data_IF_988137712852
#
_entry.id   IF_988137712852
#
_cell.length_a   1.000
_cell.length_b   1.000
_cell.length_c   1.000
_cell.angle_alpha   90.00
_cell.angle_beta   90.00
_cell.angle_gamma   90.00
#
_symmetry.space_group_name_H-M   'P 1'
#
loop_
_entity.id
_entity.type
_entity.pdbx_description
1 polymer ?
#
# COMPACT_ATOMS: atom_id res chain seq x y z
N UNK A 1 18.68 14.56 -46.97
CA UNK A 1 19.16 13.82 -47.89
C UNK A 1 19.72 12.64 -47.65
N UNK A 2 19.30 11.53 -47.60
CA UNK A 2 19.49 9.93 -47.35
C UNK A 2 19.99 9.41 -48.50
N UNK A 3 21.25 8.49 -48.66
CA UNK A 3 21.21 7.25 -48.43
C UNK A 3 22.32 6.84 -47.33
N UNK A 4 22.10 6.18 -46.23
CA UNK A 4 22.25 4.39 -46.10
C UNK A 4 22.81 3.23 -47.18
N UNK A 5 23.52 2.29 -46.86
CA UNK A 5 24.12 1.51 -47.15
C UNK A 5 25.40 0.94 -47.09
N UNK A 6 26.08 -0.20 -46.37
CA UNK A 6 25.81 -1.61 -46.02
C UNK A 6 26.74 -2.11 -45.55
N UNK A 7 27.19 -2.81 -43.89
CA UNK A 7 27.38 -4.51 -43.67
C UNK A 7 28.44 -4.71 -43.83
N UNK A 8 29.08 -5.53 -42.48
CA UNK A 8 29.61 -6.86 -41.98
C UNK A 8 31.55 -7.14 -42.03
N UNK A 9 31.30 -7.58 -40.72
CA UNK A 9 31.99 -8.72 -40.24
C UNK A 9 33.60 -8.69 -39.96
N UNK A 10 34.18 -9.86 -39.02
CA UNK A 10 35.48 -9.87 -38.24
C UNK A 10 36.18 -10.62 -39.62
N UNK A 11 37.22 -11.04 -38.98
CA UNK A 11 37.68 -12.29 -38.62
C UNK A 11 39.28 -12.01 -37.30
N UNK A 12 39.31 -13.20 -36.64
CA UNK A 12 40.04 -13.90 -36.23
C UNK A 12 41.71 -13.77 -36.48
N UNK A 13 42.32 -13.74 -34.88
CA UNK A 13 43.28 -14.78 -34.74
C UNK A 13 44.94 -14.70 -34.81
N UNK A 14 45.64 -14.81 -33.47
CA UNK A 14 46.91 -15.18 -33.46
C UNK A 14 47.44 -15.93 -32.48
N UNK A 15 48.16 -16.82 -32.20
CA UNK A 15 48.49 -17.46 -31.38
C UNK A 15 49.74 -18.08 -31.90
N UNK A 16 51.30 -17.88 -30.96
CA UNK A 16 52.36 -18.23 -30.79
C UNK A 16 52.87 -18.14 -29.61
N UNK A 17 53.59 -19.41 -29.31
CA UNK A 17 54.60 -19.92 -28.28
C UNK A 17 55.96 -19.40 -28.53
N UNK A 18 56.76 -19.31 -27.18
CA UNK A 18 58.07 -20.12 -27.09
C UNK A 18 58.60 -19.85 -25.67
N UNK A 19 59.35 -21.62 -25.07
CA UNK A 19 59.65 -21.75 -24.06
C UNK A 19 61.46 -20.95 -24.06
N UNK A 20 61.93 -20.75 -22.85
CA UNK A 20 63.25 -21.05 -22.70
C UNK A 20 63.70 -20.72 -21.22
N UNK A 21 63.88 -22.13 -20.67
CA UNK A 21 64.61 -22.66 -19.27
C UNK A 21 66.02 -21.47 -18.87
N UNK A 22 66.00 -21.75 -17.50
CA UNK A 22 67.46 -22.40 -16.02
C UNK A 22 67.95 -20.41 -15.78
N UNK A 23 67.97 -20.61 -14.88
CA UNK A 23 68.70 -21.51 -13.75
C UNK A 23 68.86 -20.55 -12.24
N UNK A 24 68.61 -21.15 -10.93
CA UNK A 24 69.54 -21.03 -9.88
C UNK A 24 69.84 -19.27 -9.32
N UNK A 25 69.42 -19.19 -8.49
CA UNK A 25 69.90 -18.55 -7.28
C UNK A 25 69.05 -18.68 -5.96
N UNK A 26 69.39 -19.59 -4.62
CA UNK A 26 68.39 -18.60 -3.44
C UNK A 26 69.39 -17.48 -2.83
N UNK A 27 69.06 -16.70 -2.28
CA UNK A 27 69.10 -16.18 -0.64
C UNK A 27 68.00 -15.14 -0.03
N UNK A 28 67.86 -15.07 0.96
CA UNK A 28 66.62 -14.87 1.73
C UNK A 28 67.09 -13.44 1.94
N UNK A 29 65.98 -12.92 1.96
CA UNK A 29 65.60 -11.24 2.74
C UNK A 29 64.43 -10.66 2.91
N UNK A 30 63.74 -10.81 3.96
CA UNK A 30 62.57 -10.08 4.46
C UNK A 30 62.52 -8.50 4.22
N UNK A 31 61.62 -8.60 3.41
CA UNK A 31 61.30 -7.22 3.30
C UNK A 31 59.38 -7.07 2.98
N UNK A 32 58.83 -5.95 3.07
CA UNK A 32 57.36 -6.09 3.17
C UNK A 32 56.69 -5.34 2.52
N UNK A 33 56.04 -6.10 1.16
CA UNK A 33 55.64 -5.45 0.46
C UNK A 33 54.26 -4.24 0.84
N UNK A 34 53.88 -3.27 0.18
CA UNK A 34 52.90 -2.67 0.21
C UNK A 34 51.52 -2.97 -0.18
N UNK A 35 50.70 -3.07 0.58
CA UNK A 35 49.51 -3.67 0.24
C UNK A 35 49.23 -2.02 -0.27
N UNK A 36 48.44 -1.89 -2.11
CA UNK A 36 47.90 -1.03 -2.70
C UNK A 36 46.17 -1.08 -2.18
N UNK A 37 45.91 -0.36 -1.71
CA UNK A 37 44.66 -0.08 -1.13
C UNK A 37 43.31 0.52 -2.46
N UNK A 38 42.73 -0.37 -2.46
CA UNK A 38 41.35 -0.13 -3.66
C UNK A 38 40.81 0.96 -3.04
N UNK A 39 39.73 1.95 -3.84
CA UNK A 39 39.45 2.83 -3.52
C UNK A 39 37.91 2.45 -2.65
N UNK A 40 37.80 2.52 -1.69
CA UNK A 40 35.94 2.35 -0.95
C UNK A 40 35.20 2.68 -2.01
N UNK A 41 34.46 2.16 -3.18
CA UNK A 41 33.17 2.52 -3.22
C UNK A 41 31.89 3.20 -2.44
N UNK A 42 32.06 4.19 -1.75
CA UNK A 42 31.42 4.88 -0.48
C UNK A 42 29.81 4.84 -1.07
N UNK A 43 29.09 3.65 -0.27
CA UNK A 43 27.28 3.48 -0.90
C UNK A 43 26.92 5.11 -0.54
N UNK A 44 25.90 5.41 -1.57
CA UNK A 44 24.91 6.40 -0.85
C UNK A 44 24.45 6.37 -0.06
N UNK A 45 24.12 7.58 1.03
CA UNK A 45 23.46 7.86 2.34
C UNK A 45 22.23 6.65 2.42
N UNK A 46 21.77 5.74 2.95
CA UNK A 46 20.82 5.35 3.14
C UNK A 46 19.33 6.40 3.59
N UNK A 47 18.29 6.26 2.55
CA UNK A 47 17.87 7.37 2.92
C UNK A 47 16.57 6.55 4.04
N UNK A 48 16.22 7.21 5.10
CA UNK A 48 15.25 6.43 6.53
C UNK A 48 14.27 6.01 5.24
N UNK A 49 14.28 4.70 5.88
CA UNK A 49 13.58 3.43 5.72
C UNK A 49 12.16 3.93 6.20
N UNK A 50 10.96 3.96 5.35
CA UNK A 50 10.03 3.66 5.67
C UNK A 50 9.29 2.63 6.34
N UNK A 51 9.08 2.37 7.56
CA UNK A 51 8.38 1.67 8.36
C UNK A 51 7.44 0.68 7.49
N UNK A 52 8.07 -0.62 7.19
CA UNK A 52 7.44 -1.70 6.60
C UNK A 52 5.47 -1.78 7.29
N UNK A 53 4.72 -3.13 6.83
CA UNK A 53 3.92 -2.96 6.82
C UNK A 53 3.33 -3.31 8.50
N UNK A 54 2.62 -2.80 9.47
CA UNK A 54 2.53 -2.85 10.60
C UNK A 54 1.80 -4.36 11.05
N UNK A 55 1.99 -4.71 12.41
CA UNK A 55 1.95 -6.20 13.07
C UNK A 55 0.03 -6.00 13.19
N UNK A 56 -0.88 -7.06 12.99
CA UNK A 56 -2.49 -7.31 12.79
C UNK A 56 -2.40 -7.59 13.91
N UNK A 57 -3.21 -6.49 15.29
CA UNK A 57 -3.88 -6.20 16.76
C UNK A 57 -5.37 -6.91 16.20
N UNK A 58 -5.89 -7.40 17.64
CA UNK A 58 -7.09 -7.70 17.86
C UNK A 58 -7.33 -6.93 18.79
N UNK A 59 -8.38 -6.23 18.58
CA UNK A 59 -9.01 -5.02 19.65
C UNK A 59 -10.35 -5.52 20.18
N UNK A 60 -11.17 -5.49 21.50
CA UNK A 60 -12.40 -5.30 21.69
C UNK A 60 -12.73 -4.53 22.60
N UNK A 61 -14.11 -4.24 22.93
CA UNK A 61 -14.73 -3.33 23.82
C UNK A 61 -16.01 -4.49 24.04
N UNK A 62 -16.06 -3.92 25.67
CA UNK A 62 -17.02 -4.51 26.76
C UNK A 62 -17.62 -3.22 26.79
N UNK A 63 -19.46 -3.26 27.12
CA UNK A 63 -20.31 -2.80 27.62
C UNK A 63 -19.85 -2.59 29.09
N UNK A 64 -20.64 -1.87 29.74
CA UNK A 64 -20.88 -2.16 31.35
C UNK A 64 -21.39 -3.42 31.89
N UNK A 65 -22.32 -4.02 31.24
CA UNK A 65 -22.50 -5.51 31.20
C UNK A 65 -21.98 -6.70 30.99
N UNK A 66 -20.72 -6.57 30.73
CA UNK A 66 -19.32 -7.36 30.36
C UNK A 66 -19.84 -8.16 28.67
N UNK A 67 -20.62 -7.52 28.02
CA UNK A 67 -21.06 -7.92 26.59
C UNK A 67 -20.38 -7.48 25.67
N UNK A 68 -19.64 -8.19 24.44
CA UNK A 68 -18.60 -7.77 23.36
C UNK A 68 -20.17 -6.81 22.31
N UNK A 69 -19.37 -5.81 22.38
CA UNK A 69 -20.00 -4.46 21.54
C UNK A 69 -19.11 -3.76 20.36
N UNK A 70 -17.84 -4.31 20.19
CA UNK A 70 -17.05 -4.00 19.39
C UNK A 70 -15.82 -4.70 18.82
N UNK A 71 -15.47 -5.54 17.78
CA UNK A 71 -14.80 -6.23 17.79
C UNK A 71 -14.11 -5.54 16.35
N UNK A 72 -12.47 -5.59 16.78
CA UNK A 72 -11.52 -5.37 15.70
C UNK A 72 -10.27 -6.01 14.95
N UNK A 73 -9.85 -6.18 14.23
CA UNK A 73 -8.19 -7.45 13.82
C UNK A 73 -8.13 -6.22 12.73
N UNK A 74 -7.07 -5.60 12.85
CA UNK A 74 -6.31 -4.41 12.24
C UNK A 74 -4.85 -4.04 12.13
N UNK A 75 -3.99 -3.69 11.47
CA UNK A 75 -2.58 -3.46 11.56
C UNK A 75 -2.81 -1.90 11.13
N UNK A 76 -2.61 -0.78 12.06
CA UNK A 76 -2.20 0.14 12.05
C UNK A 76 -0.79 1.20 11.68
N UNK A 77 -1.21 1.87 10.81
CA UNK A 77 -0.02 3.01 10.94
C UNK A 77 -0.56 4.31 10.26
N UNK A 78 0.28 5.22 11.12
CA UNK A 78 -0.01 6.58 11.20
C UNK A 78 0.50 7.33 10.67
N UNK A 79 0.37 8.40 9.41
CA UNK A 79 0.95 9.03 8.44
C UNK A 79 0.72 10.46 9.02
N UNK A 80 1.67 11.07 9.89
CA UNK A 80 1.39 12.45 10.39
C UNK A 80 2.22 13.74 10.08
N UNK A 81 1.86 15.07 9.60
CA UNK A 81 2.33 15.98 9.34
C UNK A 81 2.57 16.83 10.60
N UNK A 82 3.84 17.42 11.17
CA UNK A 82 4.08 18.51 12.73
C UNK A 82 5.12 19.09 12.18
N UNK A 83 4.67 19.99 13.07
CA UNK A 83 6.04 21.26 13.43
C UNK A 83 7.11 20.77 14.06
N UNK A 84 8.60 20.17 13.62
CA UNK A 84 9.49 19.98 14.31
C UNK A 84 10.13 21.20 15.51
N UNK A 85 10.72 20.51 16.31
CA UNK A 85 10.93 21.46 17.31
C UNK A 85 12.28 21.44 17.24
N UNK A 86 13.52 20.64 16.94
CA UNK A 86 14.95 20.90 16.37
C UNK A 86 15.10 21.40 15.18
N UNK A 87 13.94 21.35 14.43
CA UNK A 87 14.31 22.28 13.17
C UNK A 87 13.34 23.43 12.16
N UNK A 88 12.66 23.71 13.47
CA UNK A 88 11.47 24.75 13.03
C UNK A 88 10.62 24.86 12.06
N UNK A 89 10.68 23.06 11.24
CA UNK A 89 9.67 23.41 9.98
C UNK A 89 9.01 22.19 10.02
N UNK A 90 7.93 22.11 9.30
CA UNK A 90 7.13 20.88 9.11
C UNK A 90 7.45 19.10 8.83
N UNK A 91 7.71 18.42 9.30
CA UNK A 91 8.08 17.48 8.95
C UNK A 91 6.79 16.33 9.09
N UNK A 92 7.38 15.03 8.22
CA UNK A 92 6.53 14.50 8.06
C UNK A 92 7.00 12.92 8.53
N UNK A 93 6.43 12.15 9.60
CA UNK A 93 6.52 11.07 10.21
C UNK A 93 5.45 9.73 10.25
N UNK A 94 6.12 8.89 9.86
CA UNK A 94 5.04 7.17 9.12
C UNK A 94 5.60 6.24 11.04
N UNK A 95 4.71 6.05 11.14
CA UNK A 95 5.17 5.29 12.88
C UNK A 95 3.81 4.14 12.74
N UNK A 96 4.24 2.85 12.85
CA UNK A 96 3.03 2.52 13.12
C UNK A 96 2.94 1.82 14.88
N UNK A 97 1.39 1.21 14.46
CA UNK A 97 1.22 1.26 16.40
C UNK A 97 1.45 -0.61 16.35
N UNK A 98 2.22 -0.58 17.46
CA UNK A 98 2.51 -2.04 17.89
C UNK A 98 1.39 -2.70 19.18
N UNK A 99 0.29 -3.76 18.18
CA UNK A 99 -0.46 -4.03 19.13
C UNK A 99 0.02 -4.69 20.49
N UNK A 100 0.79 -5.27 21.03
CA UNK A 100 1.29 -5.81 22.28
C UNK A 100 1.62 -4.49 23.53
N UNK A 101 1.67 -3.13 22.72
CA UNK A 101 1.94 -1.97 23.97
C UNK A 101 0.56 -1.23 23.73
N UNK A 102 -0.48 -1.38 22.85
CA UNK A 102 -2.13 -1.05 22.99
C UNK A 102 -2.58 -0.90 24.17
N UNK A 103 -2.75 -0.04 24.84
CA UNK A 103 -4.26 -0.37 25.61
C UNK A 103 -5.46 0.26 25.10
N UNK A 104 -6.17 -1.12 25.13
CA UNK A 104 -7.69 -0.79 24.41
C UNK A 104 -8.69 0.08 25.52
N UNK A 105 -9.38 0.71 24.75
CA UNK A 105 -10.58 1.10 25.81
C UNK A 105 -12.05 1.68 24.70
N UNK A 106 -13.17 2.34 25.61
CA UNK A 106 -13.83 2.37 24.50
C UNK A 106 -15.08 1.93 25.50
N UNK A 107 -16.58 2.72 24.34
CA UNK A 107 -17.65 2.76 24.88
C UNK A 107 -18.60 2.68 24.05
N UNK A 108 -19.75 1.75 24.03
CA UNK A 108 -21.08 1.39 23.43
C UNK A 108 -22.87 1.79 23.78
N UNK A 109 -22.90 2.57 22.76
CA UNK A 109 -24.28 2.60 23.08
C UNK A 109 -25.50 1.76 22.25
N UNK A 110 -26.67 1.83 22.14
CA UNK A 110 -27.52 1.13 21.26
C UNK A 110 -27.36 1.75 19.66
N UNK A 111 -26.84 3.30 19.41
CA UNK A 111 -26.45 3.95 18.28
C UNK A 111 -25.04 4.47 18.08
N UNK A 112 -24.51 4.55 18.97
CA UNK A 112 -22.86 4.52 19.10
C UNK A 112 -21.91 3.73 19.83
N UNK A 113 -20.97 3.73 18.69
CA UNK A 113 -19.38 2.73 19.03
C UNK A 113 -18.08 3.67 19.24
N UNK A 114 -17.62 3.72 20.14
CA UNK A 114 -16.14 4.01 20.52
C UNK A 114 -15.03 3.29 20.66
N UNK A 115 -13.95 2.96 19.86
CA UNK A 115 -12.54 1.95 19.88
C UNK A 115 -11.37 2.90 20.11
N UNK A 116 -10.99 3.09 21.55
CA UNK A 116 -9.47 4.42 21.52
C UNK A 116 -8.35 3.20 22.19
N UNK A 117 -7.28 3.54 21.32
CA UNK A 117 -6.41 3.11 21.21
C UNK A 117 -5.35 3.69 21.66
N UNK A 118 -4.76 3.33 22.88
CA UNK A 118 -3.86 4.21 23.15
C UNK A 118 -2.04 3.34 23.54
N UNK A 119 -1.40 4.04 22.65
CA UNK A 119 0.58 3.72 22.89
C UNK A 119 0.90 4.63 23.39
N UNK A 120 1.84 4.51 24.41
CA UNK A 120 2.43 5.69 24.90
C UNK A 120 1.89 7.21 24.88
N UNK A 121 2.40 7.98 24.52
CA UNK A 121 1.78 9.11 24.35
C UNK A 121 0.86 9.62 22.75
N UNK A 122 0.52 8.65 22.27
CA UNK A 122 -0.71 8.86 20.85
C UNK A 122 -1.80 7.71 21.65
N UNK A 123 -2.78 8.78 21.15
CA UNK A 123 -3.99 8.33 21.26
C UNK A 123 -4.93 7.94 19.89
N UNK A 124 -5.91 7.07 19.93
CA UNK A 124 -6.09 6.96 18.19
C UNK A 124 -7.79 6.28 18.68
N UNK A 125 -8.43 7.18 18.64
CA UNK A 125 -9.97 6.78 18.59
C UNK A 125 -10.90 7.06 17.65
N UNK A 126 -11.57 5.66 17.14
CA UNK A 126 -12.64 5.69 15.91
C UNK A 126 -14.25 5.70 16.80
N UNK A 127 -14.62 6.80 16.17
CA UNK A 127 -16.36 6.54 16.23
C UNK A 127 -16.97 5.64 15.22
N UNK A 128 -18.08 5.38 15.84
CA UNK A 128 -18.90 4.29 14.82
C UNK A 128 -20.24 4.98 15.00
N UNK A 129 -20.89 5.15 13.82
CA UNK A 129 -22.60 5.52 14.25
C UNK A 129 -23.55 4.44 13.94
N UNK A 130 -24.38 4.79 14.10
CA UNK A 130 -25.59 3.12 13.75
C UNK A 130 -26.85 4.05 13.28
N UNK A 131 -27.17 4.05 12.14
CA UNK A 131 -28.44 4.74 11.50
C UNK A 131 -29.23 3.26 11.43
N UNK A 132 -30.18 3.15 12.65
CA UNK A 132 -31.12 2.11 13.25
C UNK A 132 -32.33 2.38 12.01
N UNK A 133 -32.93 2.64 11.14
CA UNK A 133 -33.92 2.80 10.46
C UNK A 133 -33.41 2.06 9.17
N UNK A 134 -31.94 2.32 8.52
CA UNK A 134 -31.38 1.52 7.52
C UNK A 134 -30.66 0.05 7.87
N UNK A 135 -30.03 0.02 9.19
CA UNK A 135 -29.56 -0.75 9.96
C UNK A 135 -28.00 -0.93 9.39
N UNK A 136 -27.62 0.60 9.14
CA UNK A 136 -26.26 0.26 8.20
C UNK A 136 -25.27 1.39 10.12
N UNK A 137 -24.34 1.06 9.66
CA UNK A 137 -22.96 1.29 10.41
C UNK A 137 -22.41 1.98 9.60
N UNK A 138 -21.30 3.13 10.30
CA UNK A 138 -20.41 3.36 9.60
C UNK A 138 -19.20 4.10 10.57
N UNK A 139 -18.02 4.37 10.01
CA UNK A 139 -17.00 5.23 10.92
C UNK A 139 -17.29 6.69 10.87
N UNK A 140 -18.35 7.03 11.84
CA UNK A 140 -18.40 8.57 11.42
C UNK A 140 -17.54 9.22 12.44
N UNK A 141 -16.60 8.83 12.90
CA UNK A 141 -15.01 10.08 13.15
C UNK A 141 -14.16 9.45 13.72
N UNK A 142 -13.12 10.10 13.53
CA UNK A 142 -11.62 9.38 13.50
C UNK A 142 -10.64 10.33 14.23
N UNK A 143 -10.19 10.49 15.47
CA UNK A 143 -9.31 11.79 16.30
C UNK A 143 -7.98 11.03 17.04
N UNK A 144 -7.18 11.61 16.20
CA UNK A 144 -5.49 11.48 17.04
C UNK A 144 -5.09 12.15 17.94
N UNK A 145 -4.47 11.92 19.30
CA UNK A 145 -3.78 12.79 19.69
C UNK A 145 -2.49 11.92 19.73
N UNK A 146 -0.78 13.14 19.89
CA UNK A 146 0.04 12.58 19.21
C UNK A 146 1.42 13.24 20.26
N UNK A 147 1.61 13.19 20.95
CA UNK A 147 3.28 13.69 21.63
C UNK A 147 4.94 13.13 21.45
N UNK A 148 5.09 13.33 19.83
CA UNK A 148 6.37 12.82 19.87
C UNK A 148 7.48 13.40 20.27
N UNK A 149 8.63 13.09 20.60
CA UNK A 149 9.89 13.58 21.13
C UNK A 149 10.28 14.81 20.51
N UNK A 150 10.73 14.71 18.95
CA UNK A 150 10.58 15.96 18.32
C UNK A 150 9.40 16.85 17.78
N UNK A 151 8.23 16.64 18.27
CA UNK A 151 7.40 17.51 18.02
C UNK A 151 7.44 19.04 18.97
N UNK A 152 7.37 20.06 18.43
CA UNK A 152 7.04 21.50 19.38
C UNK A 152 5.79 21.58 20.42
N UNK A 153 4.69 20.80 19.84
CA UNK A 153 3.51 20.63 20.47
C UNK A 153 3.02 19.46 20.24
N UNK A 154 2.18 18.71 21.80
CA UNK A 154 1.23 17.81 20.62
C UNK A 154 0.24 17.92 19.89
N UNK A 155 0.26 17.22 18.75
CA UNK A 155 -1.19 17.18 17.61
C UNK A 155 -2.22 16.49 18.10
N UNK A 156 -2.99 17.34 18.00
CA UNK A 156 -4.68 17.05 17.90
C UNK A 156 -5.47 17.17 16.78
N UNK A 157 -5.49 16.24 16.43
CA UNK A 157 -6.92 16.01 14.97
C UNK A 157 -7.63 15.45 14.68
N UNK A 158 -9.01 15.99 14.21
CA UNK A 158 -10.12 14.81 14.23
C UNK A 158 -11.59 15.17 13.29
N UNK A 159 -12.08 14.35 12.71
CA UNK A 159 -12.58 14.61 11.49
C UNK A 159 -14.42 13.67 12.37
N UNK A 160 -14.73 14.00 11.98
CA UNK A 160 -16.07 14.07 12.49
C UNK A 160 -17.59 13.81 11.62
N UNK A 161 -17.49 13.83 10.50
CA UNK A 161 -18.25 13.93 9.23
C UNK A 161 -17.59 12.46 8.05
N UNK A 162 -16.95 11.83 8.87
CA UNK A 162 -16.61 10.49 7.58
C UNK A 162 -17.41 10.14 7.76
N UNK A 163 -17.52 9.09 6.37
CA UNK A 163 -18.76 7.94 5.85
C UNK A 163 -17.88 6.78 5.22
N UNK A 164 -17.27 6.22 6.07
CA UNK A 164 -16.28 5.31 6.19
C UNK A 164 -16.09 3.71 6.30
N UNK A 165 -15.69 2.50 6.34
CA UNK A 165 -16.09 1.70 6.50
C UNK A 165 -17.31 1.09 7.28
N UNK A 166 -18.41 1.16 5.53
CA UNK A 166 -19.54 1.12 5.69
C UNK A 166 -20.02 -0.25 5.91
N UNK A 167 -20.79 -0.93 6.58
CA UNK A 167 -21.55 -2.11 6.76
C UNK A 167 -22.68 -1.94 7.16
N UNK A 168 -23.20 -3.42 7.70
CA UNK A 168 -24.95 -3.72 8.11
C UNK A 168 -24.74 -4.26 9.25
N UNK A 169 -25.63 -4.03 10.30
CA UNK A 169 -25.43 -4.41 11.63
C UNK A 169 -25.67 -5.85 11.69
N UNK A 170 -24.38 -6.41 12.31
CA UNK A 170 -24.38 -7.60 12.29
C UNK A 170 -23.62 -8.53 11.84
N UNK A 171 -22.98 -7.55 10.81
CA UNK A 171 -22.24 -7.79 9.66
C UNK A 171 -20.79 -6.99 9.84
N UNK A 172 -19.75 -7.71 9.72
CA UNK A 172 -18.03 -7.36 9.95
C UNK A 172 -17.61 -6.34 8.16
N UNK A 173 -17.26 -5.19 8.42
CA UNK A 173 -16.62 -4.62 7.39
C UNK A 173 -15.00 -5.61 7.31
N UNK A 174 -14.37 -5.97 6.26
CA UNK A 174 -13.17 -6.60 5.73
C UNK A 174 -12.59 -5.68 4.58
N UNK A 175 -11.28 -5.63 4.64
CA UNK A 175 -10.04 -5.42 3.61
C UNK A 175 -9.09 -6.00 3.76
N UNK A 176 -9.02 -7.00 3.21
CA UNK A 176 -7.58 -7.79 2.94
C UNK A 176 -6.09 -6.97 2.48
N UNK A 177 -6.71 -5.79 1.37
CA UNK A 177 -5.84 -4.98 1.05
C UNK A 177 -5.02 -3.92 1.72
N UNK A 178 -4.11 -2.73 2.13
CA UNK A 178 -3.97 -1.48 2.71
C UNK A 178 -5.14 -0.64 1.93
N UNK A 179 -5.70 -0.06 3.10
CA UNK A 179 -6.37 1.19 2.74
C UNK A 179 -6.07 2.54 3.68
N UNK A 180 -6.16 3.36 2.87
CA UNK A 180 -5.14 4.71 3.07
C UNK A 180 -6.48 5.57 3.28
N UNK A 181 -6.98 6.40 4.54
CA UNK A 181 -7.64 7.26 4.97
C UNK A 181 -7.32 8.65 4.98
N UNK A 182 -7.50 9.53 3.96
CA UNK A 182 -6.89 11.11 4.42
C UNK A 182 -7.97 11.68 5.77
N UNK A 183 -7.63 12.06 6.76
CA UNK A 183 -8.51 12.51 7.77
C UNK A 183 -8.39 13.91 7.89
N UNK A 184 -7.12 14.77 7.74
CA UNK A 184 -6.97 15.78 7.58
C UNK A 184 -5.70 15.98 6.67
N UNK A 185 -5.42 17.45 6.62
CA UNK A 185 -4.25 17.61 5.79
C UNK A 185 -3.18 17.17 6.35
N UNK A 186 -2.76 17.14 7.90
CA UNK A 186 -2.07 16.90 8.79
C UNK A 186 -1.93 15.21 9.19
N UNK A 187 -2.74 14.67 8.60
CA UNK A 187 -2.80 13.18 9.79
C UNK A 187 -4.02 12.49 8.60
N UNK A 188 -3.29 11.22 7.78
CA UNK A 188 -3.70 10.09 7.49
C UNK A 188 -3.28 8.50 8.41
N UNK A 189 -4.58 7.49 7.94
CA UNK A 189 -4.43 6.18 8.69
C UNK A 189 -4.42 5.26 7.49
N UNK A 190 -3.38 4.94 7.34
CA UNK A 190 -3.25 3.65 6.76
C UNK A 190 -3.69 2.32 7.66
N UNK A 191 -4.41 1.53 6.92
CA UNK A 191 -4.87 0.16 7.76
C UNK A 191 -4.75 -1.12 6.68
N UNK A 192 -4.37 -2.00 7.62
CA UNK A 192 -3.41 -3.16 6.80
C UNK A 192 -4.98 -4.51 7.32
N UNK A 193 -5.16 -5.23 7.17
CA UNK A 193 -6.12 -6.46 7.09
C UNK A 193 -7.28 -6.40 7.89
N UNK A 194 -7.55 -4.90 7.60
CA UNK A 194 -9.12 -4.64 8.53
C UNK A 194 -10.18 -5.70 8.67
N UNK A 195 -10.69 -5.99 9.42
CA UNK A 195 -12.40 -6.24 9.84
C UNK A 195 -12.15 -5.57 11.07
N UNK A 196 -13.40 -5.08 11.05
CA UNK A 196 -14.17 -4.41 12.05
C UNK A 196 -15.62 -4.35 12.21
N UNK A 197 -16.22 -4.71 13.28
CA UNK A 197 -17.41 -5.16 13.60
C UNK A 197 -18.22 -4.38 14.96
N UNK A 198 -18.36 -3.04 14.75
CA UNK A 198 -19.18 -2.11 15.72
C UNK A 198 -20.49 -2.57 15.67
N UNK A 199 -20.95 -2.35 16.73
CA UNK A 199 -22.79 -3.30 17.27
C UNK A 199 -23.04 -4.61 16.80
N UNK A 200 -23.96 -5.14 17.79
CA UNK A 200 -24.43 -6.51 16.93
C UNK A 200 -23.58 -7.96 17.40
N UNK A 201 -22.48 -7.40 17.99
CA UNK A 201 -21.45 -8.59 18.17
C UNK A 201 -21.98 -9.83 19.25
N UNK A 202 -21.96 -10.65 18.29
CA UNK A 202 -22.57 -12.16 19.06
C UNK A 202 -20.75 -12.90 19.27
N UNK A 203 -19.99 -12.97 20.10
CA UNK A 203 -18.94 -13.85 20.23
C UNK A 203 -17.90 -13.46 19.42
N UNK A 204 -18.22 -13.82 18.13
CA UNK A 204 -17.33 -13.35 17.41
C UNK A 204 -17.86 -12.32 16.26
N UNK A 205 -16.91 -11.99 15.34
CA UNK A 205 -17.28 -11.34 13.75
C UNK A 205 -18.36 -12.05 13.15
N UNK A 206 -19.64 -11.41 12.76
CA UNK A 206 -20.40 -11.93 12.06
C UNK A 206 -20.10 -12.01 10.44
N UNK A 207 -20.93 -12.07 9.35
CA UNK A 207 -20.54 -11.97 7.88
C UNK A 207 -19.91 -10.81 7.98
N UNK A 208 -18.79 -11.51 6.89
CA UNK A 208 -18.07 -10.22 6.30
C UNK A 208 -18.69 -9.09 4.59
N UNK A 209 -18.82 -8.17 5.16
CA UNK A 209 -19.05 -7.58 3.60
C UNK A 209 -17.42 -6.67 3.55
N UNK A 210 -17.04 -7.43 2.47
CA UNK A 210 -15.66 -6.96 1.68
C UNK A 210 -15.74 -5.70 1.35
N UNK A 211 -14.85 -4.48 1.68
CA UNK A 211 -14.90 -3.50 0.99
C UNK A 211 -14.31 -3.47 -0.64
N UNK A 212 -14.95 -2.65 -1.65
CA UNK A 212 -14.64 -2.69 -2.62
C UNK A 212 -13.14 -2.31 -2.97
N UNK A 213 -12.14 -3.24 -3.74
CA UNK A 213 -10.76 -2.96 -3.67
C UNK A 213 -11.30 -3.02 -5.68
N UNK A 214 -11.39 -1.57 -5.85
CA UNK A 214 -10.77 -1.57 -7.67
C UNK A 214 -11.22 -2.54 -8.54
N UNK A 215 -12.97 -2.64 -8.34
CA UNK A 215 -13.06 -3.31 -9.60
C UNK A 215 -12.87 -2.45 -10.50
N UNK A 216 -12.90 -1.10 -10.93
CA UNK A 216 -12.17 -0.91 -12.03
C UNK A 216 -11.03 -1.12 -12.86
N UNK A 217 -9.82 -1.79 -11.76
CA UNK A 217 -8.60 -1.96 -12.15
C UNK A 217 -8.45 -3.20 -13.33
N UNK A 218 -9.34 -4.32 -12.80
CA UNK A 218 -9.67 -5.37 -13.82
C UNK A 218 -11.06 -5.20 -15.11
N UNK A 219 -11.96 -4.40 -14.42
CA UNK A 219 -13.02 -3.84 -15.28
C UNK A 219 -12.71 -3.25 -16.43
N UNK A 220 -11.80 -2.32 -16.81
CA UNK A 220 -11.50 -1.07 -17.54
C UNK A 220 -10.72 -2.32 -18.68
N UNK A 221 -9.64 -3.06 -18.47
CA UNK A 221 -9.04 -4.07 -19.76
C UNK A 221 -10.57 -4.68 -19.94
N UNK A 222 -11.32 -5.31 -19.48
CA UNK A 222 -12.33 -6.28 -19.38
C UNK A 222 -13.11 -5.35 -20.60
N UNK A 223 -13.59 -4.12 -19.94
CA UNK A 223 -14.59 -3.29 -21.16
C UNK A 223 -14.30 -3.21 -21.68
N UNK A 224 -13.08 -2.46 -22.26
CA UNK A 224 -11.97 -2.20 -23.33
C UNK A 224 -11.77 -3.41 -24.38
N UNK A 225 -11.11 -4.26 -23.80
CA UNK A 225 -11.37 -6.00 -24.50
C UNK A 225 -12.67 -6.12 -25.12
N UNK A 226 -13.70 -6.15 -24.35
CA UNK A 226 -15.20 -6.34 -25.19
C UNK A 226 -15.84 -5.35 -26.20
N UNK A 227 -15.39 -4.32 -25.88
CA UNK A 227 -15.49 -2.85 -26.66
C UNK A 227 -14.98 -3.36 -28.69
N UNK A 228 -13.41 -3.36 -27.92
CA UNK A 228 -12.70 -3.54 -29.13
C UNK A 228 -12.80 -5.25 -30.10
N UNK A 229 -13.37 -6.36 -29.27
CA UNK A 229 -13.39 -7.38 -30.03
C UNK A 229 -14.70 -7.10 -31.10
N UNK A 230 -15.88 -6.31 -30.23
CA UNK A 230 -17.23 -6.55 -31.28
C UNK A 230 -16.91 -5.47 -32.35
N UNK A 231 -15.64 -4.28 -32.18
CA UNK A 231 -15.32 -3.35 -33.19
C UNK A 231 -14.72 -3.99 -34.06
N UNK A 232 -14.20 -5.23 -34.22
CA UNK A 232 -13.79 -6.37 -34.87
C UNK A 232 -14.88 -6.49 -35.66
N UNK A 233 -15.31 -7.30 -35.23
CA UNK A 233 -16.67 -8.02 -35.67
C UNK A 233 -17.33 -7.32 -36.60
N UNK A 234 -17.63 -5.86 -36.55
CA UNK A 234 -18.39 -5.35 -37.42
C UNK A 234 -17.59 -4.91 -38.79
N UNK A 235 -16.08 -4.60 -38.04
CA UNK A 235 -15.71 -4.59 -39.56
C UNK A 235 -15.17 -5.40 -40.39
N UNK A 236 -15.54 -6.88 -39.97
CA UNK A 236 -15.18 -7.91 -40.47
C UNK A 236 -16.20 -7.98 -41.81
N UNK A 237 -17.58 -8.22 -40.77
CA UNK A 237 -18.88 -7.96 -41.16
C UNK A 237 -19.48 -7.52 -42.41
N UNK A 238 -18.79 -6.15 -42.64
CA UNK A 238 -18.92 -4.53 -43.32
C UNK A 238 -18.30 -5.49 -44.62
N UNK A 239 -16.92 -5.64 -44.22
CA UNK A 239 -15.54 -6.04 -45.02
C UNK A 239 -16.54 -7.17 -45.90
N UNK A 240 -16.73 -8.05 -45.52
CA UNK A 240 -17.42 -9.21 -46.45
C UNK A 240 -18.89 -8.80 -47.03
N UNK A 241 -19.36 -7.93 -46.31
CA UNK A 241 -20.63 -7.39 -47.34
C UNK A 241 -20.16 -6.91 -48.22
N UNK A 242 -19.06 -6.05 -48.41
CA UNK A 242 -18.34 -5.12 -49.42
C UNK A 242 -17.56 -5.61 -50.19
N UNK A 243 -17.16 -6.70 -49.98
CA UNK A 243 -16.36 -7.46 -50.99
C UNK A 243 -17.53 -8.37 -51.80
N UNK A 244 -18.40 -9.30 -51.23
CA UNK A 244 -19.56 -9.64 -51.96
C UNK A 244 -20.19 -9.12 -53.24
N UNK A 245 -20.47 -7.19 -52.86
CA UNK A 245 -21.16 -6.89 -53.79
C UNK A 245 -19.87 -6.49 -55.00
N UNK A 246 -18.87 -6.30 -54.65
CA UNK A 246 -17.24 -5.93 -55.53
C UNK A 246 -17.23 -7.23 -56.70
N UNK A 247 -17.76 -8.15 -56.50
CA UNK A 247 -17.87 -9.66 -57.67
C UNK A 247 -19.04 -9.41 -58.58
N UNK A 248 -19.37 -8.65 -58.18
CA UNK A 248 -20.87 -8.15 -59.35
C UNK A 248 -20.86 -7.38 -60.48
N UNK A 249 -19.03 -6.98 -60.84
CA UNK A 249 -19.14 -5.40 -61.63
C UNK A 249 -18.31 -5.75 -62.58
N UNK A 250 -18.11 -6.89 -62.69
CA UNK A 250 -17.98 -7.30 -64.30
C UNK A 250 -18.83 -8.29 -65.26
N UNK A 251 -19.86 -7.22 -66.03
CA UNK A 251 -20.14 -7.51 -67.18
C UNK A 251 -19.56 -6.61 -68.44
N UNK A 252 -19.21 -7.52 -69.32
CA UNK A 252 -18.39 -7.16 -70.50
C UNK A 252 -19.54 -6.90 -71.14
N UNK A 253 -19.82 -5.50 -72.05
CA UNK A 253 -20.25 -5.12 -73.32
C UNK A 253 -19.39 -4.65 -73.81
#
# INVERSE_FOLDING_TARGET
MIPIIRKQNMPTGAIFSLLLALTIHQTLTTDVSPTVVAPETSSPPASPATPGPPERGNYNVTNSTDTLCLLARMGLQLNISFTSSSHGKTVQEVLNLHPNLIKVSGSCTPDFAALKLTEDNITLTFSFSLNSTSNKYHLSGLELSAALPDMAKRLVVSNTTLNYMVGTLGHSYMCQKEKTLSVTQDFSLNTFQLQVQPFGVNGDFGAAEECELDEDDMLIPIIVGAALAVLVLIVILAYLIGRNRSHAGYQTI
#
